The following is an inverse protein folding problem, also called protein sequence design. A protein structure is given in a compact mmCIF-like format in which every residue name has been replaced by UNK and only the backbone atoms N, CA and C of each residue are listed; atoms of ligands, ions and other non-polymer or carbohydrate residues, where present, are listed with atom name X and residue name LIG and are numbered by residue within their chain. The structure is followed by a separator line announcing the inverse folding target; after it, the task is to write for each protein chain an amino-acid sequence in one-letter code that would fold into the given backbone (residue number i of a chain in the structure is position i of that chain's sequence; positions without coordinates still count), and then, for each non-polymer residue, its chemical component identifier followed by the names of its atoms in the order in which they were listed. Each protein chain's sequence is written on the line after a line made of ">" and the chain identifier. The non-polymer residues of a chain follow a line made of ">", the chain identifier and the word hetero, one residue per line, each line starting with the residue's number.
data_IF_337784392757
#
_entry.id   IF_337784392757
#
_cell.length_a   1.000
_cell.length_b   1.000
_cell.length_c   1.000
_cell.angle_alpha   90.00
_cell.angle_beta   90.00
_cell.angle_gamma   90.00
#
_symmetry.space_group_name_H-M   'P 1'
#
loop_
_entity.id
_entity.type
_entity.pdbx_description
1 polymer ?
#
# COMPACT_ATOMS: atom_id res chain seq x y z
N UNK A 1 11.96 0.64 12.65
CA UNK A 1 10.64 0.37 13.05
C UNK A 1 10.68 -1.09 12.62
N UNK A 2 9.80 -2.24 13.06
CA UNK A 2 9.07 -2.98 12.60
C UNK A 2 8.18 -2.81 11.82
N UNK A 3 7.84 -3.32 10.80
CA UNK A 3 6.83 -3.41 9.72
C UNK A 3 5.66 -4.21 10.67
N UNK A 4 4.64 -3.85 9.46
CA UNK A 4 3.18 -4.05 10.32
C UNK A 4 2.89 -5.81 10.57
N UNK A 5 3.86 -6.63 9.98
CA UNK A 5 3.45 -8.19 9.76
C UNK A 5 4.12 -8.57 11.15
N UNK A 6 5.28 -7.65 11.08
CA UNK A 6 6.11 -8.11 11.97
C UNK A 6 5.61 -7.68 14.06
N UNK A 7 4.45 -6.83 13.31
CA UNK A 7 4.35 -6.01 14.71
C UNK A 7 2.86 -6.77 15.01
N UNK A 8 1.91 -7.35 14.27
CA UNK A 8 0.82 -8.48 14.33
C UNK A 8 0.76 -9.38 13.97
N UNK A 9 1.44 -10.36 13.53
CA UNK A 9 1.67 -11.91 13.01
C UNK A 9 1.13 -12.42 13.58
N UNK A 10 1.08 -12.56 15.13
CA UNK A 10 -0.02 -13.72 15.77
C UNK A 10 -1.27 -13.05 15.36
N UNK A 11 -1.63 -12.23 14.68
CA UNK A 11 -3.43 -11.86 14.22
C UNK A 11 -3.26 -11.58 12.98
N UNK A 12 -2.25 -12.46 11.99
CA UNK A 12 -2.01 -11.92 10.82
C UNK A 12 -2.02 -13.71 10.51
N UNK A 13 -2.50 -14.09 9.05
CA UNK A 13 -1.87 -15.41 8.74
C UNK A 13 -0.70 -15.60 7.87
N UNK A 14 0.74 -14.93 8.58
CA UNK A 14 1.71 -15.66 8.68
C UNK A 14 2.14 -16.26 9.78
N UNK A 15 2.66 -17.62 9.05
CA UNK A 15 3.58 -18.16 10.61
C UNK A 15 4.81 -17.73 10.84
N UNK A 16 5.60 -18.28 11.68
CA UNK A 16 7.07 -17.63 12.42
C UNK A 16 8.21 -18.20 10.87
N UNK A 17 8.37 -17.75 10.83
CA UNK A 17 9.72 -17.30 8.70
C UNK A 17 9.16 -17.39 7.94
N UNK A 18 7.61 -16.83 7.67
CA UNK A 18 7.16 -16.47 6.73
C UNK A 18 7.83 -14.61 5.94
N UNK A 19 8.23 -14.51 4.86
CA UNK A 19 8.03 -13.80 4.40
C UNK A 19 7.44 -12.31 4.96
N UNK A 20 8.06 -11.13 5.32
CA UNK A 20 7.72 -10.04 5.68
C UNK A 20 7.93 -9.01 4.76
N UNK A 21 7.59 -8.71 3.12
CA UNK A 21 7.84 -7.39 2.45
C UNK A 21 7.75 -6.48 3.18
N UNK A 22 8.43 -5.16 3.89
CA UNK A 22 7.67 -4.27 4.49
C UNK A 22 8.77 -2.95 3.76
N UNK A 23 8.07 -1.75 3.73
CA UNK A 23 9.07 -0.59 3.63
C UNK A 23 8.47 0.10 5.02
N UNK A 24 8.34 -0.56 6.40
CA UNK A 24 8.41 0.39 7.02
C UNK A 24 6.94 1.02 7.67
N UNK A 25 5.63 0.45 6.75
CA UNK A 25 4.56 0.96 6.73
C UNK A 25 3.80 1.05 8.41
N UNK A 26 3.04 1.87 8.41
CA UNK A 26 1.97 1.82 9.72
C UNK A 26 2.95 2.41 11.10
N UNK A 27 2.15 2.70 12.23
CA UNK A 27 2.89 3.26 13.22
C UNK A 27 2.43 4.60 12.82
N UNK A 28 1.72 5.18 12.17
CA UNK A 28 1.28 6.85 11.78
C UNK A 28 0.98 7.37 12.77
N UNK A 29 1.62 8.43 12.71
CA UNK A 29 0.78 9.94 13.89
C UNK A 29 -0.38 9.44 14.18
N UNK A 30 -0.56 9.54 15.42
CA UNK A 30 -1.90 10.05 16.06
C UNK A 30 -2.07 11.48 16.80
N UNK A 31 -2.93 12.50 16.07
CA UNK A 31 -2.47 14.04 16.13
C UNK A 31 -3.85 14.36 16.94
N UNK A 32 -3.89 15.79 17.56
CA UNK A 32 -5.10 16.16 18.72
C UNK A 32 -5.35 16.83 17.26
N UNK A 33 -6.46 16.99 16.98
CA UNK A 33 -7.27 18.06 16.56
C UNK A 33 -8.61 19.12 17.40
N UNK A 34 -8.13 20.01 18.27
CA UNK A 34 -8.71 20.59 19.71
C UNK A 34 -9.77 21.64 18.97
N UNK A 35 -9.45 21.98 17.91
CA UNK A 35 -10.44 22.87 17.11
C UNK A 35 -11.68 21.97 16.91
N UNK A 36 -11.54 20.74 15.81
CA UNK A 36 -12.56 19.92 15.79
C UNK A 36 -13.18 19.54 17.19
N UNK A 37 -12.65 19.16 18.20
CA UNK A 37 -12.91 18.62 19.05
C UNK A 37 -13.43 19.66 19.93
N UNK A 38 -13.51 20.65 19.96
CA UNK A 38 -14.38 21.52 20.43
C UNK A 38 -15.65 21.92 20.19
N UNK A 39 -15.86 22.04 18.62
CA UNK A 39 -17.17 22.20 17.48
C UNK A 39 -18.26 21.02 18.14
N UNK A 40 -17.11 19.82 18.01
CA UNK A 40 -18.35 18.42 18.08
C UNK A 40 -18.12 17.81 19.97
N UNK A 41 -17.65 18.69 20.75
CA UNK A 41 -17.82 18.43 21.84
C UNK A 41 -17.27 17.09 22.37
N UNK A 42 -16.37 16.60 21.77
CA UNK A 42 -15.33 15.20 21.99
C UNK A 42 -14.09 15.31 21.85
N UNK A 43 -13.08 14.80 22.27
CA UNK A 43 -11.56 14.26 21.96
C UNK A 43 -11.90 13.61 20.94
N UNK A 44 -11.12 14.65 19.45
CA UNK A 44 -10.75 13.77 18.68
C UNK A 44 -9.61 14.20 18.06
N UNK A 45 -8.73 12.67 17.55
CA UNK A 45 -7.80 12.54 16.97
C UNK A 45 -7.24 12.08 15.69
N UNK A 46 -6.27 12.49 14.79
CA UNK A 46 -6.55 12.44 13.75
C UNK A 46 -5.41 11.53 13.72
N UNK A 47 -5.71 9.99 12.72
CA UNK A 47 -4.86 9.18 12.13
C UNK A 47 -3.94 9.45 10.53
N UNK A 48 -2.85 9.87 11.02
CA UNK A 48 -2.52 10.67 9.62
C UNK A 48 -1.93 9.05 8.57
N UNK A 49 -2.81 8.80 7.76
CA UNK A 49 -2.17 7.64 6.97
C UNK A 49 -1.67 7.93 6.04
N UNK A 50 -1.52 9.31 5.37
CA UNK A 50 -0.68 10.17 4.43
C UNK A 50 1.31 9.46 5.11
N UNK A 51 1.37 9.59 6.05
CA UNK A 51 2.23 9.36 6.27
C UNK A 51 2.82 8.45 5.85
N UNK A 52 2.22 7.12 5.43
CA UNK A 52 2.85 5.69 5.08
C UNK A 52 3.76 6.17 4.16
N UNK A 53 4.58 4.93 3.42
CA UNK A 53 5.84 4.93 2.39
C UNK A 53 4.90 5.63 1.31
N UNK A 54 3.80 4.95 0.48
CA UNK A 54 3.37 5.38 -0.62
C UNK A 54 2.10 6.75 -0.18
N UNK A 55 2.37 7.29 0.55
CA UNK A 55 1.15 8.25 1.22
C UNK A 55 -0.10 7.87 1.34
N UNK A 56 -0.46 7.00 1.57
CA UNK A 56 -1.53 6.06 1.96
C UNK A 56 -1.92 5.06 2.59
N UNK A 57 -2.99 4.57 3.52
CA UNK A 57 -3.20 3.54 4.23
C UNK A 57 -2.92 2.06 3.00
N UNK A 58 -2.88 2.10 2.26
CA UNK A 58 -3.25 1.14 1.00
C UNK A 58 -1.74 0.49 1.45
N UNK A 59 -0.50 0.65 1.81
CA UNK A 59 0.47 -0.07 2.64
C UNK A 59 0.20 -1.10 3.38
N UNK A 60 -0.45 -0.37 4.35
CA UNK A 60 -1.12 -1.56 5.85
C UNK A 60 -1.51 -2.94 4.80
N UNK A 61 -2.27 -3.06 3.73
CA UNK A 61 -2.66 -4.15 2.85
C UNK A 61 -2.07 -4.37 1.79
N UNK A 62 -1.01 -3.92 1.52
CA UNK A 62 0.24 -4.52 0.59
C UNK A 62 1.38 -4.90 1.15
N UNK A 63 1.42 -4.46 2.17
CA UNK A 63 2.53 -5.35 2.43
C UNK A 63 2.06 -6.80 2.83
N UNK A 64 0.77 -7.07 3.32
CA UNK A 64 0.27 -8.83 3.46
C UNK A 64 -0.19 -8.95 2.15
N UNK A 65 -0.37 -8.64 1.00
CA UNK A 65 -0.88 -9.67 0.20
C UNK A 65 1.12 -9.62 -0.67
N UNK A 66 1.62 -8.19 -0.78
CA UNK A 66 2.78 -9.18 -1.60
C UNK A 66 3.48 -9.84 -0.54
N UNK A 67 3.68 -9.82 0.79
CA UNK A 67 4.48 -10.63 1.21
C UNK A 67 3.90 -12.07 1.54
N UNK A 68 2.12 -12.34 1.28
CA UNK A 68 1.26 -13.79 0.74
C UNK A 68 1.75 -14.13 -0.98
N UNK A 69 1.89 -13.22 -1.64
CA UNK A 69 2.47 -13.47 -2.88
C UNK A 69 3.91 -13.79 -2.88
N UNK A 70 4.79 -13.61 -2.19
CA UNK A 70 6.57 -14.05 -2.42
C UNK A 70 6.47 -15.21 -1.46
N UNK A 71 5.56 -15.53 -0.36
CA UNK A 71 5.28 -17.07 0.34
C UNK A 71 4.97 -18.30 -0.51
N UNK A 72 3.99 -17.50 -1.44
CA UNK A 72 3.00 -18.70 -2.29
C UNK A 72 4.00 -18.82 -3.61
N UNK A 73 5.13 -18.06 -3.25
CA UNK A 73 6.21 -18.47 -5.04
C UNK A 73 5.55 -18.17 -6.07
N UNK A 74 5.15 -16.59 -6.39
CA UNK A 74 4.57 -15.49 -7.20
C UNK A 74 5.92 -14.73 -8.08
N UNK A 75 5.65 -15.10 -9.16
CA UNK A 75 6.35 -14.25 -9.73
C UNK A 75 6.34 -12.83 -10.53
N UNK A 76 5.09 -12.25 -9.88
CA UNK A 76 4.16 -11.02 -10.86
C UNK A 76 3.27 -10.54 -9.67
N UNK A 77 3.19 -9.70 -9.62
CA UNK A 77 1.73 -9.33 -8.82
C UNK A 77 0.90 -8.36 -9.75
N UNK A 78 -0.83 -8.24 -9.64
CA UNK A 78 -1.39 -7.44 -10.47
C UNK A 78 -2.26 -6.62 -9.52
N UNK A 79 -2.53 -5.63 -10.17
CA UNK A 79 -3.43 -5.27 -10.06
C UNK A 79 -4.26 -3.78 -11.09
N UNK A 80 -6.04 -3.77 -10.54
CA UNK A 80 -6.57 -2.85 -11.74
C UNK A 80 -6.96 -1.47 -10.65
N UNK A 81 -6.01 -0.37 -10.77
CA UNK A 81 -6.18 0.62 -10.29
C UNK A 81 -5.43 1.75 -10.63
N UNK A 82 -6.30 2.89 -10.54
CA UNK A 82 -5.45 4.83 -11.17
C UNK A 82 -4.73 4.91 -10.29
N UNK A 83 -5.03 4.86 -8.94
CA UNK A 83 -4.32 5.38 -7.54
C UNK A 83 -3.92 4.60 -6.62
N UNK A 84 -4.18 4.82 -5.22
CA UNK A 84 -3.22 4.50 -4.38
C UNK A 84 -2.81 3.09 -4.24
N UNK A 85 -3.76 2.03 -4.44
CA UNK A 85 -3.46 0.97 -4.86
C UNK A 85 -2.45 0.29 -5.98
N UNK A 86 -2.37 1.10 -6.85
CA UNK A 86 -1.25 0.92 -7.84
C UNK A 86 -0.19 1.36 -7.03
N UNK A 87 0.08 2.18 -6.85
CA UNK A 87 1.02 3.17 -6.34
C UNK A 87 1.91 2.17 -5.12
N UNK A 88 1.14 1.76 -4.45
CA UNK A 88 1.43 0.56 -3.66
C UNK A 88 1.73 -0.18 -3.81
N UNK A 89 0.98 -1.12 -4.63
CA UNK A 89 1.79 -2.20 -5.35
C UNK A 89 2.94 -2.35 -6.22
N UNK A 90 3.39 -1.52 -6.96
CA UNK A 90 4.62 -0.75 -7.69
C UNK A 90 5.56 -0.80 -6.31
N UNK A 91 5.10 -0.35 -5.27
CA UNK A 91 6.55 -0.46 -4.95
C UNK A 91 7.01 -1.63 -3.86
N UNK A 92 5.90 -1.97 -3.23
CA UNK A 92 5.91 -3.36 -2.89
C UNK A 92 6.42 -4.71 -3.65
N UNK A 93 6.04 -4.57 -4.74
CA UNK A 93 6.30 -5.26 -5.38
C UNK A 93 7.93 -5.23 -5.82
N UNK A 94 8.44 -4.06 -6.16
CA UNK A 94 10.18 -3.14 -6.60
C UNK A 94 10.81 -4.08 -4.86
N UNK A 95 9.98 -3.69 -4.22
CA UNK A 95 10.85 -4.21 -2.67
C UNK A 95 10.99 -5.57 -2.88
N UNK A 96 9.84 -6.35 -3.12
CA UNK A 96 10.11 -8.29 -3.36
C UNK A 96 10.69 -8.37 -4.24
N UNK A 97 11.34 -7.75 -5.37
CA UNK A 97 11.95 -8.34 -6.40
C UNK A 97 10.78 -8.88 -6.90
N UNK A 98 9.63 -8.78 -7.40
CA UNK A 98 8.60 -9.24 -8.01
C UNK A 98 8.28 -8.35 -9.12
N UNK A 99 7.94 -8.75 -10.06
CA UNK A 99 6.90 -7.73 -11.62
C UNK A 99 6.06 -7.05 -11.19
N UNK A 100 5.78 -6.02 -10.77
CA UNK A 100 4.20 -5.47 -10.68
C UNK A 100 3.85 -5.24 -12.04
N UNK A 101 2.52 -5.08 -11.99
CA UNK A 101 1.38 -4.55 -13.34
C UNK A 101 -0.06 -3.93 -12.68
N UNK A 102 -0.14 -3.18 -13.56
CA UNK A 102 -1.06 -1.92 -13.30
C UNK A 102 -2.54 -1.90 -14.01
N UNK A 103 -3.40 -2.51 -14.33
CA UNK A 103 -4.39 -2.56 -14.82
C UNK A 103 -5.03 -0.78 -15.38
N UNK A 104 -5.00 -0.25 -15.85
CA UNK A 104 -5.90 0.99 -15.98
C UNK A 104 -7.00 1.44 -16.94
N UNK A 105 -8.11 1.88 -17.01
CA UNK A 105 -8.95 1.98 -17.72
C UNK A 105 -8.66 2.86 -18.93
N UNK A 106 -8.81 3.27 -20.08
CA UNK A 106 -8.65 4.24 -20.93
C UNK A 106 -8.54 5.55 -20.82
N UNK A 107 -8.05 6.37 -20.71
CA UNK A 107 -8.26 7.58 -20.59
C UNK A 107 -8.80 8.37 -19.31
N UNK A 108 -8.48 7.38 -17.81
CA UNK A 108 -8.63 7.79 -16.88
C UNK A 108 -7.76 7.58 -15.58
N UNK A 109 -6.67 8.58 -16.28
CA UNK A 109 -5.04 7.91 -15.59
C UNK A 109 -5.17 9.65 -14.36
N UNK A 110 -4.93 9.22 -13.01
CA UNK A 110 -4.71 9.97 -12.20
C UNK A 110 -3.07 10.29 -12.37
N UNK A 111 -2.62 11.15 -12.51
CA UNK A 111 -1.27 11.38 -13.60
C UNK A 111 0.15 11.37 -12.50
N UNK A 112 -0.20 12.13 -11.06
CA UNK A 112 0.64 11.70 -9.91
C UNK A 112 0.81 10.20 -9.35
N UNK A 113 -0.44 9.74 -9.60
CA UNK A 113 -0.50 8.19 -8.98
C UNK A 113 0.12 7.11 -10.04
N UNK A 114 0.53 7.57 -11.04
CA UNK A 114 0.62 6.65 -12.34
C UNK A 114 1.92 6.87 -11.99
N UNK A 115 2.23 8.02 -12.20
CA UNK A 115 4.09 8.36 -11.93
C UNK A 115 4.45 7.83 -11.05
N UNK A 116 3.96 7.53 -9.82
CA UNK A 116 4.29 6.83 -8.46
C UNK A 116 4.61 5.38 -9.23
N UNK A 117 3.92 4.75 -9.95
CA UNK A 117 4.06 3.45 -10.45
C UNK A 117 4.88 3.19 -11.26
N UNK A 118 5.27 3.70 -12.17
CA UNK A 118 6.02 3.92 -13.18
C UNK A 118 7.73 4.09 -12.28
N UNK A 119 7.37 4.82 -11.78
CA UNK A 119 8.96 5.09 -10.71
C UNK A 119 9.51 4.19 -10.37
N UNK A 120 8.19 3.28 -9.62
CA UNK A 120 8.71 2.10 -8.97
C UNK A 120 8.71 1.07 -10.02
N UNK A 121 8.89 0.98 -11.37
CA UNK A 121 8.99 0.27 -12.17
C UNK A 121 8.11 -0.77 -12.56
N UNK A 122 6.54 -0.60 -12.47
CA UNK A 122 5.39 -1.12 -12.42
C UNK A 122 5.45 -0.97 -13.89
N UNK A 123 4.82 -2.12 -14.61
CA UNK A 123 4.27 -1.76 -16.02
C UNK A 123 2.43 -1.86 -16.00
N UNK A 124 2.15 -0.69 -16.96
CA UNK A 124 1.03 -0.33 -17.15
C UNK A 124 0.31 -0.76 -18.22
N UNK A 125 -0.59 -1.74 -17.88
CA UNK A 125 -1.61 -1.79 -19.26
C UNK A 125 -2.74 -0.94 -19.21
N UNK A 126 -2.67 -0.68 -20.60
CA UNK A 126 -4.06 0.11 -21.04
C UNK A 126 -5.25 -1.02 -21.27
N UNK A 127 -6.56 -1.35 -20.53
CA UNK A 127 -7.39 -1.97 -21.16
C UNK A 127 -8.49 -1.40 -22.16
N UNK A 128 -8.11 -1.90 -23.46
CA UNK A 128 -9.35 -1.19 -24.41
C UNK A 128 -10.63 -2.14 -23.99
N UNK A 129 -11.60 -1.95 -23.75
CA UNK A 129 -12.43 -2.82 -23.43
C UNK A 129 -13.13 -2.42 -25.10
N UNK A 130 -13.11 -3.60 -26.08
CA UNK A 130 -14.10 -3.61 -27.35
C UNK A 130 -15.19 -3.91 -26.95
#
# INVERSE_FOLDING_TARGET
>A
MAGLIDRYRDRLPFAPGDPAISLHEGSTPLVPAPRLSEEVGAEVLLKLEGANPTGSFKDRGMTCAVSGAVRDGAEAVICASTGNTAASLAAYAARAGLRGAVIVPEGKIAAGKLAQALMHGARVIDEQFT
#
